data_IF_372956831449
#
_entry.id   IF_372956831449
#
_cell.length_a   1.000
_cell.length_b   1.000
_cell.length_c   1.000
_cell.angle_alpha   90.00
_cell.angle_beta   90.00
_cell.angle_gamma   90.00
#
_symmetry.space_group_name_H-M   'P 1'
#
loop_
_entity.id
_entity.type
_entity.pdbx_description
1 polymer ?
#
# COMPACT_ATOMS: atom_id res chain seq x y z
N UNK A 1 -40.80 2.98 -7.71
CA UNK A 1 -39.41 2.97 -8.34
C UNK A 1 -38.36 2.83 -7.45
N UNK A 2 -37.68 1.38 -7.64
CA UNK A 2 -36.73 1.04 -6.65
C UNK A 2 -35.36 1.33 -7.29
N UNK A 3 -34.28 2.13 -6.56
CA UNK A 3 -33.51 1.89 -7.35
C UNK A 3 -32.49 0.93 -7.10
N UNK A 4 -32.39 0.52 -7.65
CA UNK A 4 -31.32 -0.78 -8.12
C UNK A 4 -30.07 -0.59 -8.90
N UNK A 5 -29.19 0.31 -8.34
CA UNK A 5 -27.81 0.33 -8.59
C UNK A 5 -26.86 0.94 -7.60
N UNK A 6 -26.39 -0.25 -6.61
CA UNK A 6 -25.27 0.29 -6.52
C UNK A 6 -23.94 -0.89 -6.43
N UNK A 7 -24.77 -2.11 -6.14
CA UNK A 7 -23.38 -3.47 -5.81
C UNK A 7 -21.94 -3.92 -7.43
N UNK A 8 -21.98 -3.71 -8.28
CA UNK A 8 -21.33 -3.48 -9.42
C UNK A 8 -20.01 -2.70 -9.59
N UNK A 9 -19.96 -1.49 -8.54
CA UNK A 9 -18.97 -0.18 -8.49
C UNK A 9 -18.16 -0.71 -7.30
N UNK A 10 -18.41 -0.77 -6.54
CA UNK A 10 -17.54 -1.40 -4.76
C UNK A 10 -17.37 -3.28 -5.35
N UNK A 11 -17.23 -3.76 -6.32
CA UNK A 11 -16.96 -5.03 -6.87
C UNK A 11 -15.14 -5.12 -7.42
N UNK A 12 -15.30 -3.54 -8.40
CA UNK A 12 -14.16 -3.81 -9.26
C UNK A 12 -12.93 -2.74 -7.87
N UNK A 13 -13.54 -1.52 -7.07
CA UNK A 13 -12.77 -0.79 -6.42
C UNK A 13 -12.36 -1.99 -5.51
N UNK A 14 -12.91 -2.80 -4.68
CA UNK A 14 -12.44 -3.79 -3.95
C UNK A 14 -11.55 -4.82 -4.75
N UNK A 15 -11.33 -4.87 -5.34
CA UNK A 15 -10.45 -6.03 -6.66
C UNK A 15 -9.36 -4.97 -6.99
N UNK A 16 -9.78 -4.16 -7.69
CA UNK A 16 -8.41 -3.09 -7.40
C UNK A 16 -7.73 -2.93 -6.44
N UNK A 17 -7.94 -2.43 -5.08
CA UNK A 17 -7.52 -2.51 -4.08
C UNK A 17 -6.99 -3.46 -3.29
N UNK A 18 -7.53 -4.98 -3.45
CA UNK A 18 -6.90 -6.31 -2.98
C UNK A 18 -5.34 -6.74 -4.38
N UNK A 19 -5.71 -6.23 -5.37
CA UNK A 19 -4.24 -6.38 -6.68
C UNK A 19 -3.35 -5.21 -5.97
N UNK A 20 -3.43 -3.96 -5.58
CA UNK A 20 -2.71 -2.95 -5.05
C UNK A 20 -1.98 -3.63 -3.70
N UNK A 21 -2.51 -4.21 -2.63
CA UNK A 21 -2.39 -4.71 -1.89
C UNK A 21 -1.39 -5.89 -1.92
N UNK A 22 -1.87 -6.48 -2.85
CA UNK A 22 -1.01 -8.21 -3.43
C UNK A 22 0.73 -7.40 -4.06
N UNK A 23 0.40 -6.36 -5.17
CA UNK A 23 1.27 -5.95 -5.35
C UNK A 23 2.75 -5.44 -4.25
N UNK A 24 2.05 -4.31 -3.20
CA UNK A 24 3.03 -3.97 -2.24
C UNK A 24 3.73 -4.97 -1.57
N UNK A 25 2.91 -6.59 -0.42
CA UNK A 25 3.26 -7.34 -0.58
C UNK A 25 4.62 -8.22 -1.46
N UNK A 26 4.42 -8.62 -2.22
CA UNK A 26 5.20 -9.13 -3.26
C UNK A 26 6.81 -8.28 -3.49
N UNK A 27 6.31 -6.89 -3.40
CA UNK A 27 7.59 -6.08 -3.41
C UNK A 27 8.41 -6.02 -2.07
N UNK A 28 7.71 -6.26 -0.79
CA UNK A 28 8.22 -6.08 0.70
C UNK A 28 8.93 -7.63 0.43
N UNK A 29 8.39 -8.50 0.28
CA UNK A 29 8.77 -9.80 0.32
C UNK A 29 10.08 -9.98 -0.30
N UNK A 30 9.84 -9.65 -2.20
CA UNK A 30 11.23 -9.81 -2.53
C UNK A 30 12.32 -8.80 -2.33
N UNK A 31 12.38 -7.90 -1.46
CA UNK A 31 13.41 -6.71 -1.29
C UNK A 31 13.99 -7.61 0.21
N UNK A 32 13.00 -7.85 1.03
CA UNK A 32 13.66 -8.71 2.62
C UNK A 32 14.00 -10.20 2.14
N UNK A 33 13.46 -10.58 1.41
CA UNK A 33 14.37 -12.18 0.84
C UNK A 33 15.68 -11.94 0.42
N UNK A 34 16.09 -10.52 -0.56
CA UNK A 34 16.94 -10.09 -1.17
C UNK A 34 18.22 -9.66 0.08
N UNK A 35 17.45 -9.01 1.27
CA UNK A 35 18.41 -8.84 2.53
C UNK A 35 18.46 -9.58 2.63
N UNK A 36 18.14 -10.22 3.21
CA UNK A 36 18.13 -11.81 3.97
C UNK A 36 19.57 -12.80 3.56
N UNK A 37 19.45 -12.69 1.97
CA UNK A 37 20.61 -13.37 1.26
C UNK A 37 21.63 -13.06 1.39
N UNK A 38 21.84 -11.54 1.54
CA UNK A 38 22.88 -10.68 1.36
C UNK A 38 23.43 -10.61 2.88
N UNK A 39 22.80 -11.02 3.68
CA UNK A 39 23.45 -10.62 5.15
C UNK A 39 23.60 -9.40 5.34
N UNK A 40 23.03 -8.21 4.87
CA UNK A 40 23.07 -7.28 4.92
C UNK A 40 21.44 -6.81 5.60
N UNK A 41 22.03 -5.45 6.53
CA UNK A 41 21.14 -5.09 7.54
C UNK A 41 21.30 -3.71 7.23
N UNK A 42 21.59 -2.83 6.40
CA UNK A 42 21.48 -1.14 6.28
C UNK A 42 19.65 -0.78 6.31
N UNK A 43 19.52 0.26 7.27
CA UNK A 43 18.30 0.81 7.60
C UNK A 43 17.42 0.62 6.13
N UNK A 44 15.97 0.22 6.01
CA UNK A 44 14.73 0.35 5.28
C UNK A 44 15.37 1.55 4.53
N UNK A 45 15.55 1.77 3.13
CA UNK A 45 14.88 3.04 2.58
C UNK A 45 14.19 3.72 2.62
N UNK A 46 13.71 4.88 2.26
CA UNK A 46 12.51 5.50 3.04
C UNK A 46 11.03 5.14 1.79
N UNK A 47 11.83 4.76 0.88
CA UNK A 47 10.58 4.09 -0.09
C UNK A 47 10.14 2.64 0.20
N UNK A 48 10.47 2.01 1.42
CA UNK A 48 10.09 0.61 2.07
C UNK A 48 8.69 1.33 2.94
N UNK A 49 8.61 2.30 3.35
CA UNK A 49 7.59 3.07 4.41
C UNK A 49 6.72 3.74 4.08
N UNK A 50 7.19 3.78 2.54
CA UNK A 50 5.89 4.19 1.14
C UNK A 50 4.98 2.74 0.88
N UNK A 51 5.37 1.54 0.82
CA UNK A 51 4.81 0.79 0.43
C UNK A 51 4.57 0.23 1.49
N UNK A 52 4.71 0.18 2.92
CA UNK A 52 3.86 -0.43 4.08
C UNK A 52 2.73 0.59 4.26
N UNK A 53 2.94 2.23 3.75
CA UNK A 53 1.79 2.69 4.35
C UNK A 53 0.65 2.45 2.81
N UNK A 54 0.80 1.88 1.93
CA UNK A 54 0.00 2.05 0.95
C UNK A 54 -0.81 0.66 0.86
N UNK A 55 -0.33 -0.52 1.78
CA UNK A 55 -0.68 -1.53 1.80
C UNK A 55 -1.76 -1.44 3.28
N UNK A 56 -0.94 -0.67 4.47
CA UNK A 56 -2.34 -0.15 5.34
C UNK A 56 -3.18 0.77 4.89
N UNK A 57 -3.42 1.35 4.03
CA UNK A 57 -4.12 2.14 3.21
C UNK A 57 -5.08 1.26 2.54
N UNK A 58 -4.84 0.24 1.60
CA UNK A 58 -5.52 -0.80 0.95
C UNK A 58 -6.30 -1.50 2.10
N UNK A 59 -5.74 -2.15 3.36
CA UNK A 59 -6.36 -2.43 4.54
C UNK A 59 -7.90 -1.73 4.98
N UNK A 60 -7.39 -0.58 5.34
CA UNK A 60 -8.48 0.69 5.98
C UNK A 60 -9.74 0.75 4.89
N UNK A 61 -9.39 0.89 3.79
CA UNK A 61 -10.08 0.95 2.23
C UNK A 61 -11.05 -0.43 2.55
N UNK A 62 -10.80 -1.64 2.91
CA UNK A 62 -11.61 -2.89 2.47
C UNK A 62 -12.19 -3.29 3.81
N UNK A 63 -11.77 -2.69 4.77
CA UNK A 63 -12.29 -2.67 6.39
C UNK A 63 -13.43 -1.62 6.33
N UNK A 64 -13.30 -0.54 5.38
CA UNK A 64 -14.64 0.12 5.25
C UNK A 64 -13.86 1.87 6.16
N UNK A 65 -12.60 2.03 6.66
CA UNK A 65 -12.50 3.23 7.39
C UNK A 65 -12.44 4.28 6.68
N UNK A 66 -12.13 5.39 6.89
CA UNK A 66 -12.30 6.55 6.05
C UNK A 66 -11.51 7.40 6.33
N UNK A 67 -10.09 7.29 7.39
CA UNK A 67 -9.23 8.14 7.91
C UNK A 67 -7.93 7.59 7.44
N UNK A 68 -7.93 7.20 5.60
CA UNK A 68 -6.91 7.10 4.90
C UNK A 68 -5.99 8.01 4.41
N UNK A 69 -4.64 7.48 5.55
CA UNK A 69 -3.46 8.75 5.73
C UNK A 69 -2.39 8.40 4.11
N UNK A 70 -2.90 9.40 3.14
CA UNK A 70 -2.13 9.19 1.92
C UNK A 70 -1.03 10.56 2.36
N UNK A 71 0.55 9.91 2.01
CA UNK A 71 1.86 10.86 1.78
C UNK A 71 1.82 10.70 0.57
N UNK A 72 1.31 12.53 -0.15
CA UNK A 72 1.70 12.45 -1.55
C UNK A 72 2.46 12.84 -2.60
N UNK A 73 3.90 12.32 -1.32
CA UNK A 73 5.12 12.99 -2.37
C UNK A 73 5.86 11.97 -2.44
N UNK A 74 6.17 11.13 -3.76
CA UNK A 74 7.53 10.38 -3.80
C UNK A 74 8.46 11.28 -3.71
N UNK A 75 8.80 12.13 -3.62
CA UNK A 75 10.05 12.56 -3.46
C UNK A 75 11.21 12.79 -1.78
N UNK A 76 12.21 12.48 -2.06
CA UNK A 76 13.68 12.20 -1.33
C UNK A 76 13.49 13.54 -0.24
N UNK A 77 12.93 14.43 -0.29
CA UNK A 77 13.38 15.19 0.95
C UNK A 77 12.88 14.67 2.51
N UNK A 78 13.56 13.45 2.79
CA UNK A 78 14.07 13.51 4.11
C UNK A 78 14.34 15.26 4.61
N UNK A 79 13.35 15.63 4.97
CA UNK A 79 14.22 16.76 5.81
C UNK A 79 15.33 17.30 7.19
N UNK A 80 16.12 17.85 5.65
CA UNK A 80 17.16 17.91 6.56
C UNK A 80 16.43 19.27 6.71
N UNK A 81 16.47 19.92 7.43
CA UNK A 81 16.97 21.37 8.38
C UNK A 81 17.66 21.35 9.52
#
# INVERSE_FOLDING_TARGET
>A
MEKKRVNGGMNIEKKFVLDVKYACQEILNRYYSIQVAQKKLPEDPWWIHKINSIEQNCDSFLDGDIEIQWHRDFSDKAGVK
#
